data_IF_477910564565
#
_entry.id   IF_477910564565
#
_cell.length_a   1.000
_cell.length_b   1.000
_cell.length_c   1.000
_cell.angle_alpha   90.00
_cell.angle_beta   90.00
_cell.angle_gamma   90.00
#
_symmetry.space_group_name_H-M   'P 1'
#
loop_
_entity.id
_entity.type
_entity.pdbx_description
1 polymer ?
#
# COMPACT_ATOMS: atom_id res chain seq x y z
N UNK A 1 18.54 35.69 -80.24
CA UNK A 1 19.13 35.76 -78.34
C UNK A 1 18.52 36.14 -77.69
N UNK A 2 17.04 37.24 -77.54
CA UNK A 2 15.61 36.81 -76.62
C UNK A 2 14.98 36.10 -76.20
N UNK A 3 14.50 35.19 -77.13
CA UNK A 3 14.16 33.65 -76.58
C UNK A 3 14.97 32.62 -76.14
N UNK A 4 16.56 32.29 -76.43
CA UNK A 4 17.46 31.43 -76.05
C UNK A 4 17.55 32.27 -74.02
N UNK A 5 17.64 33.65 -73.92
CA UNK A 5 17.36 34.45 -72.29
C UNK A 5 16.15 33.91 -71.86
N UNK A 6 14.98 34.01 -72.21
CA UNK A 6 13.58 33.63 -71.66
C UNK A 6 13.66 32.14 -71.78
N UNK A 7 14.50 31.19 -73.00
CA UNK A 7 14.71 29.70 -72.21
C UNK A 7 15.45 29.27 -71.23
N UNK A 8 16.62 29.97 -71.45
CA UNK A 8 17.79 29.68 -70.14
C UNK A 8 16.83 30.19 -68.69
N UNK A 9 16.12 31.28 -68.48
CA UNK A 9 15.66 31.71 -67.14
C UNK A 9 15.05 30.51 -66.71
N UNK A 10 13.77 30.34 -67.78
CA UNK A 10 12.40 29.26 -67.05
C UNK A 10 13.08 28.04 -67.08
N UNK A 11 14.59 26.84 -67.82
CA UNK A 11 15.03 26.11 -67.13
C UNK A 11 15.62 26.25 -65.52
N UNK A 12 16.13 27.31 -65.47
CA UNK A 12 16.97 28.01 -64.37
C UNK A 12 15.86 27.91 -63.07
N UNK A 13 14.96 28.52 -63.41
CA UNK A 13 13.78 28.81 -62.13
C UNK A 13 13.17 26.94 -61.67
N UNK A 14 12.79 26.46 -62.81
CA UNK A 14 12.70 25.10 -62.60
C UNK A 14 13.51 24.27 -61.43
N UNK A 15 14.73 24.58 -62.15
CA UNK A 15 16.03 23.36 -61.41
C UNK A 15 15.88 24.07 -60.16
N UNK A 16 15.49 25.65 -59.68
CA UNK A 16 15.73 25.87 -58.46
C UNK A 16 14.35 25.85 -57.44
N UNK A 17 13.46 25.55 -58.28
CA UNK A 17 12.17 25.42 -57.64
C UNK A 17 11.80 23.30 -57.39
N UNK A 18 13.01 22.63 -58.26
CA UNK A 18 13.25 21.47 -57.92
C UNK A 18 14.33 21.09 -56.51
N UNK A 19 15.07 21.93 -56.70
CA UNK A 19 15.91 21.81 -54.91
C UNK A 19 15.30 22.38 -53.73
N UNK A 20 14.86 23.59 -53.91
CA UNK A 20 13.97 23.85 -52.72
C UNK A 20 12.97 22.82 -52.30
N UNK A 21 12.07 22.19 -53.07
CA UNK A 21 11.41 21.23 -53.12
C UNK A 21 11.84 19.89 -52.38
N UNK A 22 12.97 19.49 -53.14
CA UNK A 22 13.80 18.19 -52.87
C UNK A 22 14.55 18.52 -51.29
N UNK A 23 14.65 19.77 -50.84
CA UNK A 23 15.63 20.06 -49.88
C UNK A 23 14.47 19.97 -48.36
N UNK A 24 13.07 20.18 -48.86
CA UNK A 24 11.91 20.61 -47.48
C UNK A 24 11.46 19.46 -47.14
N UNK A 25 11.07 18.51 -48.16
CA UNK A 25 10.10 17.05 -47.82
C UNK A 25 11.05 16.26 -46.93
N UNK A 26 12.33 15.84 -47.20
CA UNK A 26 12.93 15.02 -45.96
C UNK A 26 13.16 15.71 -44.70
N UNK A 27 13.05 17.16 -44.60
CA UNK A 27 12.92 17.39 -43.45
C UNK A 27 11.81 17.05 -42.68
N UNK A 28 10.82 17.57 -43.08
CA UNK A 28 9.27 17.42 -42.78
C UNK A 28 8.89 15.74 -42.28
N UNK A 29 9.44 14.75 -43.20
CA UNK A 29 9.33 13.43 -43.12
C UNK A 29 10.22 12.87 -42.08
N UNK A 30 11.41 13.24 -41.44
CA UNK A 30 12.36 13.32 -40.69
C UNK A 30 11.59 13.76 -39.35
N UNK A 31 11.15 14.75 -39.53
CA UNK A 31 10.59 15.18 -37.93
C UNK A 31 9.15 14.77 -37.82
N UNK A 32 8.32 14.41 -39.05
CA UNK A 32 7.05 13.14 -38.79
C UNK A 32 7.70 12.12 -37.80
N UNK A 33 9.06 11.27 -38.72
CA UNK A 33 8.95 10.23 -38.28
C UNK A 33 10.32 10.06 -37.01
N UNK A 34 10.90 11.25 -36.57
CA UNK A 34 11.09 11.67 -34.91
C UNK A 34 10.18 11.79 -33.81
N UNK A 35 9.37 12.12 -34.37
CA UNK A 35 7.52 12.56 -33.17
C UNK A 35 6.64 11.56 -33.28
N UNK A 36 7.26 10.26 -34.38
CA UNK A 36 6.08 8.87 -34.05
C UNK A 36 7.07 7.95 -33.44
N UNK A 37 8.43 8.23 -33.57
CA UNK A 37 8.95 7.39 -32.39
C UNK A 37 9.33 8.13 -30.91
N UNK A 38 8.87 8.72 -31.07
CA UNK A 38 8.64 9.21 -29.15
C UNK A 38 7.26 8.87 -28.96
N UNK A 39 6.13 9.25 -29.79
CA UNK A 39 5.21 8.62 -29.62
C UNK A 39 5.12 7.28 -29.21
N UNK A 40 5.72 6.36 -29.95
CA UNK A 40 5.63 4.82 -30.08
C UNK A 40 6.30 4.48 -28.65
N UNK A 41 8.02 4.77 -28.25
CA UNK A 41 8.59 4.62 -27.14
C UNK A 41 8.07 5.07 -25.93
N UNK A 42 7.20 6.39 -25.91
CA UNK A 42 6.27 6.54 -24.45
C UNK A 42 4.74 5.60 -24.63
N UNK A 43 4.18 4.74 -25.64
CA UNK A 43 3.47 3.96 -25.45
C UNK A 43 4.01 2.75 -25.19
N UNK A 44 5.44 2.03 -25.46
CA UNK A 44 6.42 1.23 -24.62
C UNK A 44 6.33 1.36 -23.44
N UNK A 45 6.81 2.11 -22.92
CA UNK A 45 7.08 2.53 -21.66
C UNK A 45 5.67 2.53 -20.75
N UNK A 46 4.64 3.08 -21.26
CA UNK A 46 3.45 2.48 -20.76
C UNK A 46 2.72 1.02 -20.85
N UNK A 47 3.51 0.32 -21.85
CA UNK A 47 2.51 -0.94 -22.17
C UNK A 47 3.29 -1.71 -21.49
N UNK A 48 4.60 -1.68 -21.05
CA UNK A 48 5.64 -1.73 -19.67
C UNK A 48 5.33 -2.09 -18.47
N UNK A 49 5.11 -0.87 -18.20
CA UNK A 49 4.31 -0.57 -16.27
C UNK A 49 3.05 -1.41 -16.71
N UNK A 50 2.75 -1.08 -17.27
CA UNK A 50 1.05 -2.07 -16.95
C UNK A 50 0.99 -3.06 -17.49
N UNK A 51 2.15 -3.92 -18.13
CA UNK A 51 2.57 -5.02 -17.89
C UNK A 51 3.25 -5.75 -16.54
N UNK A 52 4.24 -4.84 -16.56
CA UNK A 52 4.48 -4.95 -15.02
C UNK A 52 3.80 -5.05 -13.90
N UNK A 53 2.53 -4.12 -13.45
CA UNK A 53 1.26 -4.33 -12.92
C UNK A 53 0.95 -5.12 -12.78
N UNK A 54 0.29 -5.90 -14.05
CA UNK A 54 -0.64 -6.90 -14.61
C UNK A 54 0.14 -8.08 -13.88
N UNK A 55 1.42 -8.56 -14.21
CA UNK A 55 1.89 -9.89 -14.28
C UNK A 55 2.12 -9.57 -12.88
N UNK A 56 2.57 -8.93 -11.52
CA UNK A 56 2.42 -8.42 -10.17
C UNK A 56 0.88 -9.04 -9.53
N UNK A 57 -0.33 -8.40 -10.35
CA UNK A 57 -1.60 -9.14 -9.84
C UNK A 57 -1.61 -10.61 -10.44
N UNK A 58 -1.64 -11.13 -11.82
CA UNK A 58 -1.10 -12.24 -11.93
C UNK A 58 -0.51 -13.57 -10.86
N UNK A 59 0.39 -12.88 -10.69
CA UNK A 59 1.27 -13.85 -9.20
C UNK A 59 0.17 -13.52 -8.46
N UNK A 60 -0.24 -12.59 -7.64
CA UNK A 60 -1.67 -12.21 -6.08
C UNK A 60 -2.44 -12.79 -6.87
N UNK A 61 -3.08 -13.77 -7.78
CA UNK A 61 -4.37 -14.44 -7.82
C UNK A 61 -4.08 -15.82 -7.90
N UNK A 62 -2.80 -16.45 -7.29
CA UNK A 62 -2.60 -17.80 -7.25
C UNK A 62 -3.59 -18.31 -6.18
N UNK A 63 -3.90 -19.02 -5.85
CA UNK A 63 -4.82 -19.52 -4.71
C UNK A 63 -3.78 -19.66 -3.18
N UNK A 64 -2.78 -20.19 -3.70
CA UNK A 64 -1.16 -20.37 -2.29
C UNK A 64 -1.75 -18.59 -2.12
N UNK A 65 -1.13 -17.83 -2.84
CA UNK A 65 -0.90 -16.48 -2.62
C UNK A 65 -1.88 -15.91 -1.53
N UNK A 66 -3.19 -15.83 -2.05
CA UNK A 66 -4.25 -15.59 -1.43
C UNK A 66 -4.50 -16.27 -0.06
N UNK A 67 -4.55 -17.50 0.07
CA UNK A 67 -4.11 -18.35 1.26
C UNK A 67 -3.17 -17.40 2.68
N UNK A 68 -1.70 -17.32 1.83
CA UNK A 68 -0.69 -16.84 2.79
C UNK A 68 -1.44 -15.53 2.93
N UNK A 69 -1.48 -14.74 2.31
CA UNK A 69 -1.42 -13.41 2.30
C UNK A 69 -2.87 -13.39 3.81
N UNK A 70 -4.49 -13.68 3.13
CA UNK A 70 -5.23 -14.31 4.52
C UNK A 70 -4.68 -14.21 5.69
N UNK A 71 -3.81 -15.54 5.65
CA UNK A 71 -3.03 -15.70 6.97
C UNK A 71 -2.49 -15.02 7.80
N UNK A 72 -1.68 -14.02 6.97
CA UNK A 72 -0.39 -12.90 6.98
C UNK A 72 -1.20 -11.65 7.52
N UNK A 73 -2.40 -11.51 7.41
CA UNK A 73 -3.29 -10.63 7.87
C UNK A 73 -3.81 -11.02 8.96
N UNK A 74 -3.96 -12.60 9.18
CA UNK A 74 -4.98 -13.32 10.44
C UNK A 74 -3.81 -12.89 11.81
N UNK A 75 -2.39 -13.74 11.18
CA UNK A 75 -1.08 -13.32 12.13
C UNK A 75 -0.54 -12.00 12.37
N UNK A 76 -0.72 -11.20 11.63
CA UNK A 76 -0.35 -9.61 12.35
C UNK A 76 -1.43 -9.17 13.45
N UNK A 77 -2.50 -9.50 12.92
CA UNK A 77 -3.94 -8.64 13.37
C UNK A 77 -3.69 -9.35 14.74
N UNK A 78 -3.69 -10.49 14.85
CA UNK A 78 -3.82 -11.32 15.92
C UNK A 78 -2.11 -11.27 17.13
N UNK A 79 -0.93 -10.98 16.38
CA UNK A 79 -0.08 -10.45 17.54
C UNK A 79 0.16 -9.24 17.70
N UNK A 80 -0.37 -8.38 16.80
CA UNK A 80 -0.78 -7.23 17.50
C UNK A 80 -1.81 -6.98 18.59
N UNK A 81 -2.71 -7.60 19.01
CA UNK A 81 -3.69 -7.36 19.30
C UNK A 81 -3.45 -8.14 20.80
N UNK A 82 -2.78 -9.15 20.50
CA UNK A 82 -1.74 -9.95 21.70
C UNK A 82 -0.77 -8.96 22.31
N UNK A 83 0.01 -8.50 21.55
CA UNK A 83 1.69 -7.79 22.56
C UNK A 83 0.76 -6.18 22.72
N UNK A 84 -0.29 -5.70 22.10
CA UNK A 84 -1.17 -4.36 22.27
C UNK A 84 -1.73 -4.73 23.44
N UNK A 85 -2.43 -5.54 23.99
CA UNK A 85 -3.19 -5.54 24.91
C UNK A 85 -2.81 -6.46 26.67
N UNK A 86 -1.95 -7.37 25.99
CA UNK A 86 -1.64 -7.88 27.20
C UNK A 86 -0.67 -7.77 28.51
N UNK A 87 -0.69 -7.37 29.56
CA UNK A 87 0.26 -6.72 29.67
C UNK A 87 0.60 -7.20 31.39
N UNK A 88 1.36 -7.09 32.20
CA UNK A 88 2.22 -7.63 33.18
C UNK A 88 2.29 -7.04 34.40
N UNK A 89 1.87 -6.97 35.13
CA UNK A 89 2.07 -6.43 36.70
C UNK A 89 3.47 -5.60 37.02
N UNK A 90 3.43 -4.23 37.52
CA UNK A 90 4.99 -3.59 37.07
C UNK A 90 5.21 -3.85 35.95
N UNK A 91 4.63 -4.01 34.78
CA UNK A 91 5.78 -3.73 33.26
C UNK A 91 5.19 -2.93 32.72
N UNK A 92 6.25 -1.99 31.88
CA UNK A 92 6.05 -0.53 30.93
C UNK A 92 5.38 -1.00 29.93
N UNK A 93 4.36 0.29 29.09
CA UNK A 93 3.75 0.07 28.26
C UNK A 93 4.59 0.09 27.06
N UNK A 94 5.95 0.57 27.47
CA UNK A 94 7.46 1.33 26.14
C UNK A 94 7.94 0.24 26.26
N UNK A 95 8.06 -1.25 26.95
CA UNK A 95 8.56 -2.21 26.90
C UNK A 95 7.97 -3.33 25.92
N UNK A 96 6.74 -2.97 24.93
CA UNK A 96 6.72 -3.67 24.08
C UNK A 96 7.02 -2.87 22.91
N UNK A 97 7.72 -1.83 22.67
CA UNK A 97 7.74 -1.13 21.83
C UNK A 97 8.29 -2.23 20.72
N UNK A 98 9.56 -3.18 20.93
CA UNK A 98 10.32 -3.77 20.17
C UNK A 98 9.30 -4.69 19.34
N UNK A 99 8.54 -5.42 20.44
CA UNK A 99 7.25 -6.66 19.60
C UNK A 99 6.48 -6.06 18.86
N UNK A 100 5.72 -4.79 19.31
CA UNK A 100 5.30 -4.03 18.38
C UNK A 100 5.60 -3.32 17.24
N UNK A 101 7.01 -2.90 16.92
CA UNK A 101 7.84 -2.24 15.56
C UNK A 101 7.48 -2.50 14.38
N UNK A 102 7.89 -4.27 14.34
CA UNK A 102 7.77 -4.64 13.49
C UNK A 102 5.95 -5.35 12.27
N UNK A 103 5.02 -5.01 13.40
CA UNK A 103 3.77 -5.48 13.26
C UNK A 103 2.74 -3.82 13.07
N UNK A 104 3.79 -2.62 12.59
CA UNK A 104 2.96 -1.64 12.95
C UNK A 104 3.55 -0.74 11.54
N UNK A 105 3.28 0.46 10.98
CA UNK A 105 3.85 1.38 10.54
C UNK A 105 4.63 2.51 11.17
N UNK A 106 5.67 2.83 10.31
CA UNK A 106 6.40 3.65 11.38
C UNK A 106 5.67 4.54 11.88
N UNK A 107 4.89 5.49 11.26
CA UNK A 107 4.15 6.67 11.53
C UNK A 107 2.79 6.39 12.72
N UNK A 108 2.46 5.03 12.98
CA UNK A 108 1.59 4.52 13.61
C UNK A 108 2.60 4.44 15.32
N UNK A 109 3.66 3.39 14.83
CA UNK A 109 4.75 3.78 15.90
C UNK A 109 4.81 4.83 16.82
N UNK A 110 5.22 5.53 16.04
CA UNK A 110 5.49 7.31 16.06
C UNK A 110 4.40 7.56 17.09
N UNK A 111 3.10 7.33 16.86
CA UNK A 111 2.09 7.78 17.83
C UNK A 111 2.16 6.95 18.65
N UNK A 112 2.19 5.80 19.05
CA UNK A 112 2.30 5.14 20.32
C UNK A 112 3.28 4.77 21.19
N UNK A 113 4.66 5.46 20.82
CA UNK A 113 6.06 5.67 21.46
C UNK A 113 6.35 6.72 21.17
N UNK A 114 6.67 7.85 20.72
CA UNK A 114 7.41 8.65 20.64
C UNK A 114 6.91 9.84 21.55
N UNK A 115 5.72 10.28 21.54
CA UNK A 115 5.37 11.38 22.57
C UNK A 115 4.41 10.73 23.61
N UNK A 116 4.15 9.66 23.55
CA UNK A 116 3.57 9.05 24.85
C UNK A 116 4.81 9.14 26.30
N UNK A 117 4.12 9.72 27.66
CA UNK A 117 4.22 9.71 28.58
C UNK A 117 4.13 7.89 28.98
N UNK A 118 5.07 7.35 29.56
CA UNK A 118 5.30 6.12 29.93
C UNK A 118 3.95 5.33 30.91
N UNK A 119 3.47 4.40 30.73
CA UNK A 119 2.34 4.04 31.34
C UNK A 119 2.64 2.62 32.16
N UNK A 120 2.71 2.71 33.07
CA UNK A 120 2.81 1.45 33.97
C UNK A 120 1.42 0.61 34.18
N UNK A 121 1.27 -0.48 34.08
CA UNK A 121 0.34 -1.30 34.46
C UNK A 121 0.38 -1.75 36.25
N UNK A 122 -0.05 -0.95 37.01
CA UNK A 122 0.68 -1.45 38.62
C UNK A 122 0.27 -2.25 39.56
N UNK A 123 -1.18 -2.43 38.95
CA UNK A 123 -2.37 -3.58 39.45
C UNK A 123 -2.78 -4.65 38.81
N UNK A 124 -2.74 -4.91 37.88
CA UNK A 124 -3.58 -5.47 36.43
C UNK A 124 -2.56 -6.99 35.74
N UNK A 125 -2.85 -7.76 35.91
CA UNK A 125 -2.22 -8.73 34.71
C UNK A 125 -3.51 -9.08 33.76
N UNK A 126 -3.10 -8.41 32.78
CA UNK A 126 -4.00 -8.96 31.68
C UNK A 126 -3.13 -9.64 31.05
N UNK A 127 -4.42 -10.64 30.76
CA UNK A 127 -4.26 -11.40 29.41
C UNK A 127 -4.65 -11.87 28.32
N UNK A 128 -4.97 -11.76 27.12
CA UNK A 128 -5.63 -12.21 25.75
C UNK A 128 -6.04 -13.27 25.41
N UNK A 129 -6.96 -14.09 25.39
CA UNK A 129 -7.18 -15.18 25.33
C UNK A 129 -8.45 -15.12 23.86
N UNK A 130 -8.68 -16.28 23.21
CA UNK A 130 -9.95 -16.34 22.53
C UNK A 130 -9.77 -15.41 21.07
N UNK A 131 -8.69 -14.73 20.12
CA UNK A 131 -8.71 -14.06 19.62
C UNK A 131 -9.38 -14.29 17.82
N UNK A 132 -10.41 -13.77 18.02
CA UNK A 132 -10.95 -13.93 16.11
C UNK A 132 -11.05 -12.66 15.69
N UNK A 133 -10.61 -12.87 14.39
CA UNK A 133 -10.10 -12.45 12.98
C UNK A 133 -11.22 -12.15 12.08
N UNK A 134 -11.73 -10.92 11.71
CA UNK A 134 -12.74 -10.76 10.53
C UNK A 134 -12.25 -9.57 9.56
N UNK A 135 -12.14 -10.06 8.31
CA UNK A 135 -12.16 -9.14 7.11
C UNK A 135 -12.87 -9.41 6.08
N UNK A 136 -12.80 -8.54 4.98
CA UNK A 136 -13.83 -8.91 3.83
C UNK A 136 -12.38 -9.99 3.03
N UNK A 137 -13.50 -10.50 2.44
CA UNK A 137 -12.70 -11.50 1.29
C UNK A 137 -11.68 -10.65 0.65
N UNK A 138 -10.45 -11.71 0.59
CA UNK A 138 -8.90 -11.12 0.17
C UNK A 138 -9.43 -10.43 -1.86
N UNK A 139 -8.72 -9.59 -1.76
CA UNK A 139 -8.60 -9.07 -3.52
C UNK A 139 -7.03 -8.67 -3.24
N UNK A 140 -6.43 -9.55 -4.20
CA UNK A 140 -5.29 -8.89 -4.65
C UNK A 140 -4.99 -7.58 -4.94
N UNK A 141 -6.08 -7.12 -5.37
CA UNK A 141 -6.12 -5.55 -6.36
C UNK A 141 -5.99 -4.30 -4.98
N UNK A 142 -6.43 -4.92 -3.60
CA UNK A 142 -6.51 -3.84 -2.29
C UNK A 142 -5.59 -4.21 -1.88
N UNK A 143 -4.87 -2.80 -1.12
CA UNK A 143 -3.21 -2.37 -0.73
C UNK A 143 -3.89 -1.95 0.83
N UNK A 144 -5.00 -2.37 0.99
CA UNK A 144 -5.44 -1.75 2.60
C UNK A 144 -6.70 -2.40 2.81
N UNK A 145 -6.94 -3.28 4.37
CA UNK A 145 -8.17 -3.97 4.54
C UNK A 145 -8.50 -3.07 6.20
N UNK A 146 -9.60 -3.07 6.43
CA UNK A 146 -10.02 -3.08 7.20
C UNK A 146 -10.56 -4.18 8.04
N UNK A 147 -9.54 -4.95 9.30
CA UNK A 147 -9.88 -5.84 10.04
C UNK A 147 -10.46 -5.78 11.38
N UNK A 148 -11.90 -6.36 11.75
CA UNK A 148 -12.19 -6.61 13.27
C UNK A 148 -11.97 -7.71 13.71
N UNK A 149 -11.69 -7.35 15.08
CA UNK A 149 -10.92 -8.22 16.10
C UNK A 149 -11.69 -8.18 17.23
N UNK A 150 -12.18 -9.69 17.67
CA UNK A 150 -12.89 -9.94 18.90
C UNK A 150 -12.44 -10.43 19.89
N UNK A 151 -11.79 -10.37 21.10
CA UNK A 151 -11.15 -11.29 21.69
C UNK A 151 -11.21 -11.20 23.82
N UNK A 152 -11.00 -11.84 24.22
CA UNK A 152 -11.34 -11.54 25.93
C UNK A 152 -9.93 -11.39 26.46
N UNK A 153 -10.50 -10.42 27.27
CA UNK A 153 -9.29 -10.18 28.63
C UNK A 153 -9.47 -10.67 29.68
N UNK A 154 -8.70 -11.49 29.83
CA UNK A 154 -8.36 -11.85 31.59
C UNK A 154 -7.80 -11.17 32.15
N UNK A 155 -8.49 -10.24 33.48
CA UNK A 155 -7.87 -9.44 33.98
C UNK A 155 -7.72 -9.77 35.72
N UNK A 156 -6.67 -9.99 36.22
CA UNK A 156 -6.20 -10.05 37.49
C UNK A 156 -6.07 -9.06 38.12
N UNK A 157 -6.24 -8.48 39.02
CA UNK A 157 -6.19 -7.14 40.29
C UNK A 157 -5.66 -7.65 41.58
N UNK A 158 -4.27 -7.31 41.84
CA UNK A 158 -3.78 -7.35 42.80
C UNK A 158 -4.51 -6.41 43.99
N UNK A 159 -4.78 -7.78 44.54
CA UNK A 159 -5.65 -7.88 46.14
C UNK A 159 -7.51 -7.85 45.76
N UNK A 160 -7.68 -7.98 44.91
CA UNK A 160 -9.00 -8.68 44.64
C UNK A 160 -8.56 -10.48 44.11
N UNK A 161 -9.76 -11.32 45.04
CA UNK A 161 -10.45 -12.34 44.89
C UNK A 161 -10.93 -12.58 43.28
N UNK A 162 -11.34 -11.70 42.90
CA UNK A 162 -12.38 -11.64 41.50
C UNK A 162 -11.39 -11.77 40.77
N UNK A 163 -11.12 -12.75 39.60
CA UNK A 163 -10.67 -12.68 37.87
C UNK A 163 -12.10 -11.99 37.42
N UNK A 164 -11.50 -10.61 36.75
CA UNK A 164 -12.66 -10.04 35.60
C UNK A 164 -12.33 -10.81 34.07
N UNK A 165 -13.43 -10.97 33.75
CA UNK A 165 -13.32 -11.44 32.11
C UNK A 165 -14.24 -10.18 31.33
N UNK A 166 -13.22 -9.71 30.45
CA UNK A 166 -13.95 -8.48 29.35
C UNK A 166 -13.99 -8.64 28.01
N UNK A 167 -14.87 -9.24 27.15
CA UNK A 167 -15.07 -9.00 25.90
C UNK A 167 -14.75 -7.60 24.87
N UNK A 168 -13.73 -7.89 24.02
CA UNK A 168 -13.64 -6.36 23.59
C UNK A 168 -13.41 -6.45 22.25
N UNK A 169 -13.95 -5.39 21.55
CA UNK A 169 -13.35 -5.35 20.26
C UNK A 169 -13.06 -4.31 19.44
N UNK A 170 -11.97 -4.37 18.53
CA UNK A 170 -11.08 -3.56 18.30
C UNK A 170 -11.64 -3.24 16.48
N UNK A 171 -10.99 -2.39 15.75
CA UNK A 171 -11.05 -2.26 14.55
C UNK A 171 -9.38 -2.22 14.11
N UNK A 172 -8.87 -2.02 13.08
CA UNK A 172 -7.51 -2.61 13.14
C UNK A 172 -7.42 -1.90 10.97
N UNK A 173 -7.09 -1.40 11.09
CA UNK A 173 -6.94 -0.68 9.70
C UNK A 173 -4.91 -1.31 9.07
N UNK A 174 -5.34 -1.64 7.95
CA UNK A 174 -4.06 -2.59 8.08
C UNK A 174 -3.75 -1.97 6.47
N UNK A 175 -2.61 -1.74 6.04
CA UNK A 175 -2.13 -1.38 4.69
C UNK A 175 -0.88 -2.63 4.17
N UNK A 176 -0.66 -2.55 3.30
CA UNK A 176 0.53 -3.39 2.61
C UNK A 176 1.56 -2.57 2.16
N UNK A 177 3.03 -2.79 3.15
CA UNK A 177 3.74 -2.34 2.76
C UNK A 177 5.17 -3.28 1.46
N UNK A 178 5.92 -2.48 1.36
CA UNK A 178 6.88 -3.94 0.86
C UNK A 178 7.58 -5.14 1.52
N UNK A 179 7.90 -4.94 3.36
CA UNK A 179 7.61 -6.23 3.97
C UNK A 179 6.45 -7.13 4.60
N UNK A 180 5.25 -6.76 3.84
CA UNK A 180 3.93 -7.63 4.21
C UNK A 180 2.66 -6.18 4.97
N UNK A 181 2.11 -6.95 5.66
CA UNK A 181 1.33 -6.15 6.33
C UNK A 181 1.53 -5.65 7.22
N UNK A 182 0.58 -4.40 7.77
CA UNK A 182 1.71 -3.39 8.75
C UNK A 182 -0.10 -2.91 9.33
N UNK A 183 -0.14 -2.78 10.48
CA UNK A 183 -1.57 -2.28 10.67
C UNK A 183 -0.73 -0.51 10.97
N UNK A 184 -1.52 0.54 10.54
CA UNK A 184 -1.68 1.72 10.15
C UNK A 184 -2.41 2.62 11.43
N UNK A 185 -3.28 1.82 11.73
CA UNK A 185 -4.40 2.31 13.21
C UNK A 185 -5.16 1.37 13.90
N UNK A 186 -5.32 2.16 14.96
CA UNK A 186 -6.47 0.68 16.06
C UNK A 186 -7.69 1.91 16.23
N UNK A 187 -8.69 1.51 16.61
CA UNK A 187 -9.96 2.14 17.18
C UNK A 187 -10.64 1.38 17.92
N UNK A 188 -10.56 1.42 19.20
CA UNK A 188 -11.71 0.65 20.07
C UNK A 188 -13.45 0.83 19.77
N UNK A 189 -13.80 -0.40 19.92
CA UNK A 189 -15.42 0.22 19.78
C UNK A 189 -15.62 -1.18 20.41
N UNK A 190 -17.11 -1.01 21.36
CA UNK A 190 -18.19 -1.80 21.75
C UNK A 190 -19.31 -2.61 20.83
N UNK A 191 -19.09 -4.02 20.82
CA UNK A 191 -20.67 -4.84 20.54
C UNK A 191 -21.73 -4.55 21.46
N UNK A 192 -20.90 -4.31 22.47
CA UNK A 192 -22.54 -4.89 23.28
C UNK A 192 -23.77 -4.02 23.14
N UNK A 193 -24.88 -4.32 22.43
CA UNK A 193 -25.62 -3.46 22.15
C UNK A 193 -26.20 -2.79 23.58
N UNK A 194 -26.27 -1.55 23.09
CA UNK A 194 -27.16 -0.65 23.81
C UNK A 194 -28.14 -1.19 24.41
N UNK A 195 -28.50 -1.86 25.39
CA UNK A 195 -29.47 -3.00 25.66
C UNK A 195 -30.86 -2.25 25.69
N UNK A 196 -31.65 -3.85 25.05
CA UNK A 196 -33.22 -3.06 25.30
C UNK A 196 -33.73 -3.52 26.92
#
# INVERSE_FOLDING_TARGET
>A
MKQKIIMFTLVTVILFCAVLIGYQIPKQQVKMKQNQIEDLQEEQRILRDKNGELNKLVKRQSKTVISDEEKQIREVSSNFVKQMFEMKKDSSFKSKAPQIKPLVTKDYYDTLFKDSKDKYDLYDDITVNDIHVYFDTYDPKKDSYKVFVQFDERIETDGDDKIEHRQTSAQLDLVRTAEGWRIDNLKRFNLKPLGR
#
